data_IF_966855396472
#
_entry.id   IF_966855396472
#
_cell.length_a   1.000
_cell.length_b   1.000
_cell.length_c   1.000
_cell.angle_alpha   90.00
_cell.angle_beta   90.00
_cell.angle_gamma   90.00
#
_symmetry.space_group_name_H-M   'P 1'
#
loop_
_entity.id
_entity.type
_entity.pdbx_description
1 polymer ?
#
# COMPACT_ATOMS: atom_id res chain seq x y z
N UNK A 1 27.08 15.22 -7.75
CA UNK A 1 27.25 16.91 -7.26
C UNK A 1 29.15 17.12 -6.90
N UNK A 2 29.33 18.28 -7.08
CA UNK A 2 30.73 18.47 -7.42
C UNK A 2 31.33 19.61 -6.25
N UNK A 3 32.66 19.90 -5.96
CA UNK A 3 33.02 20.78 -4.90
C UNK A 3 34.37 21.12 -5.20
N UNK A 4 34.69 21.88 -4.99
CA UNK A 4 35.93 22.54 -5.11
C UNK A 4 36.84 23.11 -3.30
N UNK A 5 38.21 23.19 -3.53
CA UNK A 5 38.60 24.11 -2.33
C UNK A 5 39.01 25.05 -2.74
N UNK A 6 38.65 26.42 -2.70
CA UNK A 6 38.35 27.70 -2.53
C UNK A 6 39.91 28.27 -2.74
N UNK A 7 40.56 28.59 -3.82
CA UNK A 7 41.88 29.65 -3.58
C UNK A 7 41.56 30.62 -3.97
N UNK A 8 42.69 31.48 -3.13
CA UNK A 8 42.54 33.11 -3.13
C UNK A 8 42.57 33.24 -4.62
N UNK A 9 43.13 33.22 -6.08
CA UNK A 9 42.15 33.63 -7.18
C UNK A 9 40.98 32.93 -7.76
N UNK A 10 40.25 32.12 -7.19
CA UNK A 10 39.31 31.72 -7.20
C UNK A 10 37.86 32.80 -6.72
N UNK A 11 38.29 32.85 -4.97
CA UNK A 11 37.40 33.83 -4.61
C UNK A 11 37.72 35.24 -5.25
N UNK A 12 38.96 35.22 -5.35
CA UNK A 12 39.19 37.07 -6.27
C UNK A 12 38.27 37.12 -7.84
N UNK A 13 38.02 36.42 -8.41
CA UNK A 13 37.67 36.49 -9.67
C UNK A 13 36.39 35.38 -9.85
N UNK A 14 35.84 34.54 -8.85
CA UNK A 14 34.47 33.98 -8.76
C UNK A 14 33.99 34.22 -7.39
N UNK A 15 33.66 34.74 -7.21
CA UNK A 15 32.99 35.80 -5.77
C UNK A 15 31.70 35.32 -5.77
N UNK A 16 31.00 36.07 -6.95
CA UNK A 16 29.46 35.47 -7.35
C UNK A 16 28.97 33.71 -7.28
N UNK A 17 29.81 32.80 -6.53
CA UNK A 17 29.68 31.65 -7.13
C UNK A 17 30.42 31.26 -5.24
N UNK A 18 31.57 31.80 -4.93
CA UNK A 18 32.42 31.28 -3.69
C UNK A 18 31.45 32.47 -2.47
N UNK A 19 31.08 33.64 -2.84
CA UNK A 19 30.73 34.57 -1.86
C UNK A 19 31.68 34.69 -0.60
N UNK A 20 31.50 34.35 0.74
CA UNK A 20 32.50 34.50 2.15
C UNK A 20 33.02 33.29 1.96
N UNK A 21 32.77 32.41 1.40
CA UNK A 21 33.77 31.13 1.89
C UNK A 21 35.25 31.43 1.63
N UNK A 22 35.76 30.94 2.87
CA UNK A 22 37.61 30.55 3.14
C UNK A 22 38.41 30.44 2.50
N UNK A 23 39.46 31.14 2.37
CA UNK A 23 40.48 30.09 1.23
C UNK A 23 40.93 29.14 1.65
N UNK A 24 40.61 27.61 1.47
CA UNK A 24 40.95 26.88 1.75
C UNK A 24 39.94 25.87 2.01
N UNK A 25 38.74 26.61 2.22
CA UNK A 25 37.62 25.81 2.31
C UNK A 25 36.84 25.20 0.92
N UNK A 26 36.47 24.04 1.66
CA UNK A 26 35.44 23.34 0.14
C UNK A 26 34.12 23.47 0.26
N UNK A 27 33.87 24.20 -1.30
CA UNK A 27 32.57 24.54 -1.83
C UNK A 27 31.99 23.68 -2.48
N UNK A 28 30.55 22.86 -2.10
CA UNK A 28 29.75 21.99 -3.01
C UNK A 28 28.89 22.76 -3.85
N UNK A 29 28.71 22.27 -5.24
CA UNK A 29 28.03 22.48 -6.05
C UNK A 29 26.87 21.81 -6.37
N UNK A 30 25.55 21.67 -5.70
CA UNK A 30 24.56 20.85 -6.58
C UNK A 30 24.21 21.04 -7.61
N UNK A 31 24.67 22.22 -8.61
CA UNK A 31 24.46 22.55 -9.87
C UNK A 31 25.63 23.39 -10.21
N UNK A 32 26.48 22.99 -11.12
CA UNK A 32 27.41 23.78 -11.87
C UNK A 32 27.65 24.64 -12.15
N UNK A 33 28.46 26.19 -11.77
CA UNK A 33 28.55 27.27 -12.09
C UNK A 33 28.33 27.31 -13.74
N UNK A 34 27.60 28.72 -14.49
CA UNK A 34 27.08 28.86 -15.45
C UNK A 34 28.56 29.12 -16.19
N UNK A 35 29.16 29.71 -15.59
CA UNK A 35 30.60 30.57 -15.96
C UNK A 35 31.81 30.32 -14.76
N UNK A 36 32.83 29.82 -15.28
CA UNK A 36 34.43 30.46 -13.72
C UNK A 36 35.14 30.55 -14.82
N UNK A 37 35.96 31.34 -14.24
CA UNK A 37 37.14 31.88 -14.68
C UNK A 37 38.30 30.86 -14.08
N UNK A 38 39.43 30.76 -14.22
CA UNK A 38 40.17 30.07 -14.14
C UNK A 38 41.45 30.56 -14.25
N UNK A 39 42.14 31.06 -13.47
CA UNK A 39 43.57 31.79 -13.61
C UNK A 39 44.67 30.91 -13.27
N UNK A 40 45.45 31.25 -14.09
CA UNK A 40 47.27 30.44 -13.74
C UNK A 40 48.17 31.74 -14.13
N UNK A 41 49.03 31.54 -12.89
CA UNK A 41 49.95 32.55 -13.08
C UNK A 41 51.31 32.46 -13.75
N UNK A 42 51.90 32.82 -14.48
CA UNK A 42 53.12 32.66 -14.99
C UNK A 42 54.20 32.86 -13.83
N UNK A 43 55.59 32.41 -14.05
CA UNK A 43 56.96 32.85 -13.30
C UNK A 43 56.82 34.03 -12.93
N UNK A 44 56.39 35.18 -13.44
CA UNK A 44 56.59 36.59 -13.01
C UNK A 44 55.23 36.97 -12.74
N UNK A 45 54.26 36.20 -11.88
CA UNK A 45 53.23 36.56 -11.15
C UNK A 45 52.09 37.33 -11.93
N UNK A 46 52.13 37.37 -13.16
CA UNK A 46 51.13 37.69 -14.15
C UNK A 46 50.40 36.71 -14.48
N UNK A 47 49.50 37.05 -15.16
CA UNK A 47 48.26 36.17 -16.09
C UNK A 47 48.64 35.17 -17.18
N UNK A 48 48.91 33.97 -16.87
CA UNK A 48 49.56 33.42 -18.43
C UNK A 48 48.00 33.46 -18.78
N UNK A 49 47.91 33.84 -20.22
CA UNK A 49 46.88 33.97 -20.84
C UNK A 49 46.61 32.51 -21.48
N UNK A 50 46.98 31.62 -21.83
CA UNK A 50 47.61 30.21 -22.58
C UNK A 50 47.44 29.55 -21.91
N UNK A 51 47.57 29.52 -20.67
CA UNK A 51 46.48 28.60 -19.18
C UNK A 51 45.68 28.93 -18.84
N UNK A 52 45.48 30.10 -18.93
CA UNK A 52 43.77 31.11 -18.17
C UNK A 52 42.57 30.75 -19.34
N UNK A 53 41.74 30.62 -18.71
CA UNK A 53 40.09 30.65 -19.47
C UNK A 53 39.15 31.67 -18.52
N UNK A 54 38.03 31.78 -19.28
CA UNK A 54 36.83 32.34 -18.54
C UNK A 54 35.38 31.89 -20.23
N UNK A 55 34.55 31.35 -19.24
CA UNK A 55 33.96 30.98 -20.65
C UNK A 55 32.25 30.83 -19.63
N UNK A 56 30.95 31.17 -20.63
CA UNK A 56 29.74 30.45 -20.47
C UNK A 56 29.45 28.69 -20.54
N UNK A 57 30.59 28.07 -20.50
CA UNK A 57 30.06 26.98 -21.17
C UNK A 57 30.70 25.77 -19.71
N UNK A 58 31.22 26.20 -19.03
CA UNK A 58 31.65 25.82 -18.11
C UNK A 58 31.23 24.73 -17.23
N UNK A 59 29.50 25.20 -17.55
CA UNK A 59 28.80 24.23 -16.92
C UNK A 59 28.47 22.75 -17.27
N UNK A 60 28.51 23.14 -18.95
CA UNK A 60 28.79 21.67 -19.82
C UNK A 60 29.90 20.96 -20.45
N UNK A 61 30.58 21.92 -20.04
CA UNK A 61 31.88 21.15 -20.85
C UNK A 61 32.77 20.71 -19.29
N UNK A 62 32.86 18.89 -19.05
CA UNK A 62 33.31 18.40 -17.92
C UNK A 62 34.48 18.00 -17.88
N UNK A 63 35.67 18.55 -19.32
CA UNK A 63 36.63 18.00 -19.24
C UNK A 63 37.59 19.40 -18.27
N UNK A 64 36.42 20.23 -18.31
CA UNK A 64 37.60 22.01 -17.49
C UNK A 64 37.16 21.12 -16.26
N UNK A 65 36.64 20.54 -15.65
CA UNK A 65 36.04 21.07 -14.56
C UNK A 65 37.07 20.47 -13.30
N UNK A 66 37.49 19.54 -14.11
CA UNK A 66 39.25 18.76 -12.93
C UNK A 66 40.31 19.73 -13.17
N UNK A 67 40.18 20.44 -13.92
CA UNK A 67 41.67 21.27 -14.47
C UNK A 67 41.50 22.56 -13.63
N UNK A 68 40.03 22.93 -13.81
CA UNK A 68 39.46 24.20 -12.54
C UNK A 68 39.66 23.65 -10.93
N UNK A 69 39.56 22.85 -10.75
CA UNK A 69 39.84 22.16 -9.73
C UNK A 69 38.51 21.72 -8.89
N UNK A 70 37.23 20.86 -9.63
CA UNK A 70 36.50 21.07 -9.18
C UNK A 70 36.50 19.25 -9.62
N UNK A 71 36.00 18.22 -8.68
CA UNK A 71 35.92 16.79 -8.40
C UNK A 71 34.28 16.27 -7.66
N UNK A 72 34.17 15.20 -8.34
CA UNK A 72 32.74 14.89 -7.38
C UNK A 72 32.79 14.77 -6.49
N UNK A 73 31.74 15.06 -5.51
CA UNK A 73 31.31 14.62 -4.32
C UNK A 73 30.82 13.52 -4.38
N UNK A 74 31.51 12.22 -3.78
CA UNK A 74 31.33 10.67 -3.36
C UNK A 74 31.21 10.65 -1.64
N UNK A 75 30.05 9.63 -1.52
CA UNK A 75 29.80 9.33 -0.14
C UNK A 75 30.49 8.06 0.09
N UNK A 76 31.03 7.84 0.78
CA UNK A 76 32.10 6.44 1.03
C UNK A 76 31.07 5.24 1.20
N UNK A 77 31.98 4.38 0.72
CA UNK A 77 31.41 2.98 1.31
C UNK A 77 31.81 2.88 3.12
N UNK A 78 30.66 2.26 2.99
CA UNK A 78 30.45 1.86 5.22
C UNK A 78 29.59 1.04 5.61
N UNK A 79 29.63 0.32 6.63
CA UNK A 79 28.97 -0.37 7.39
C UNK A 79 27.28 0.43 7.94
N UNK A 80 26.39 0.70 7.85
CA UNK A 80 25.48 1.88 8.52
C UNK A 80 25.26 1.17 9.59
N UNK A 81 25.66 -0.10 10.27
CA UNK A 81 25.17 -0.58 11.36
C UNK A 81 26.24 -0.02 12.64
N UNK A 82 27.49 -0.16 12.10
CA UNK A 82 28.55 0.07 12.72
C UNK A 82 29.09 0.91 12.17
N UNK A 83 29.18 2.17 11.48
CA UNK A 83 29.68 3.11 10.95
C UNK A 83 28.58 4.06 10.31
N UNK A 84 29.07 5.24 10.64
CA UNK A 84 29.04 6.36 10.08
C UNK A 84 29.58 7.43 9.62
N UNK A 85 29.27 8.53 8.84
CA UNK A 85 30.17 9.33 7.72
C UNK A 85 29.08 10.89 8.45
N UNK A 86 29.95 11.99 8.49
CA UNK A 86 29.88 13.19 9.30
C UNK A 86 29.77 14.18 8.00
N UNK A 87 28.67 14.12 7.10
CA UNK A 87 28.42 15.59 5.98
C UNK A 87 29.76 16.72 6.36
N UNK A 88 29.58 17.06 7.35
CA UNK A 88 30.28 18.65 7.63
C UNK A 88 31.85 18.52 7.29
N UNK A 89 32.65 17.02 6.92
CA UNK A 89 33.77 16.85 7.24
C UNK A 89 34.29 16.51 6.06
N UNK A 90 33.79 16.95 4.98
CA UNK A 90 34.10 17.01 3.71
C UNK A 90 35.72 17.27 3.78
N UNK A 91 36.59 16.34 2.74
CA UNK A 91 37.70 16.86 2.51
C UNK A 91 38.22 15.94 0.65
N UNK A 92 38.58 16.15 0.44
CA UNK A 92 39.37 15.53 -0.62
C UNK A 92 40.41 14.65 -0.86
N UNK A 93 40.15 13.64 -1.40
CA UNK A 93 40.93 12.19 -1.43
C UNK A 93 41.81 12.51 -2.69
N UNK A 94 43.20 12.58 -2.58
CA UNK A 94 44.10 12.73 -3.62
C UNK A 94 44.32 11.56 -4.35
N UNK A 95 43.89 10.41 -3.65
CA UNK A 95 44.33 9.65 -4.48
C UNK A 95 43.47 8.97 -5.74
N UNK A 96 41.91 9.19 -4.75
CA UNK A 96 40.86 9.44 -6.21
C UNK A 96 40.32 10.28 -6.95
N UNK A 97 40.67 11.15 -6.24
CA UNK A 97 40.60 12.35 -7.37
C UNK A 97 39.21 13.08 -6.90
N UNK A 98 38.76 12.60 -5.87
CA UNK A 98 36.81 12.80 -5.34
C UNK A 98 36.78 14.04 -3.93
N UNK A 99 35.95 14.64 -4.38
CA UNK A 99 35.47 14.41 -2.57
C UNK A 99 34.70 14.04 -1.62
N UNK A 100 35.14 13.21 -0.53
CA UNK A 100 34.20 12.45 0.53
C UNK A 100 34.53 12.94 1.73
N UNK A 101 34.32 11.63 2.31
CA UNK A 101 33.91 12.02 3.96
C UNK A 101 34.63 10.87 4.90
N UNK A 102 34.88 11.34 6.03
CA UNK A 102 35.60 10.35 6.91
C UNK A 102 34.30 9.44 7.71
N UNK A 103 34.82 7.69 7.44
CA UNK A 103 33.81 7.19 8.22
C UNK A 103 35.09 6.82 9.72
N UNK A 104 33.11 6.71 10.46
CA UNK A 104 33.58 6.63 11.69
C UNK A 104 32.86 6.07 12.33
N UNK A 105 33.34 4.52 13.45
CA UNK A 105 32.56 3.77 14.09
C UNK A 105 31.93 4.09 14.95
N UNK A 106 30.46 3.67 15.39
CA UNK A 106 29.92 3.79 16.58
C UNK A 106 30.35 2.77 17.40
N UNK A 107 30.30 3.57 18.62
CA UNK A 107 30.52 2.91 20.12
C UNK A 107 29.79 2.15 20.00
N UNK A 108 30.04 0.57 21.17
CA UNK A 108 29.27 -0.66 21.49
C UNK A 108 28.06 -0.30 22.30
N UNK A 109 28.08 0.95 22.68
CA UNK A 109 26.75 1.86 23.21
C UNK A 109 25.57 2.08 22.56
N UNK A 110 25.72 2.68 21.54
CA UNK A 110 25.47 3.50 20.65
C UNK A 110 25.08 2.43 19.59
N UNK A 111 25.55 1.13 19.23
CA UNK A 111 25.29 -0.47 18.45
C UNK A 111 24.34 -0.70 19.63
N UNK A 112 24.67 -0.81 20.63
CA UNK A 112 23.54 -1.65 21.72
C UNK A 112 21.89 -0.88 21.78
N UNK A 113 22.45 0.49 21.75
CA UNK A 113 21.05 1.25 21.50
C UNK A 113 19.97 1.34 20.98
N UNK A 114 20.56 1.35 19.58
CA UNK A 114 20.54 1.07 18.00
C UNK A 114 19.39 -0.36 18.13
N UNK A 115 20.30 -1.84 18.42
CA UNK A 115 19.92 -2.69 18.64
C UNK A 115 18.51 -2.94 19.25
N UNK A 116 18.78 -2.03 20.45
CA UNK A 116 17.45 -2.10 21.55
C UNK A 116 16.20 -1.17 21.11
N UNK A 117 16.28 -0.33 20.48
CA UNK A 117 15.04 0.30 19.28
C UNK A 117 14.42 -0.41 18.93
N UNK A 118 15.13 -1.14 17.51
CA UNK A 118 15.21 -1.74 16.62
C UNK A 118 14.44 -3.32 17.10
N UNK A 119 14.64 -3.78 18.66
CA UNK A 119 14.19 -4.70 19.05
C UNK A 119 12.34 -4.22 19.52
N UNK A 120 12.18 -2.91 20.09
CA UNK A 120 10.99 -2.31 20.78
C UNK A 120 10.17 -1.82 19.66
N UNK A 121 11.09 -1.53 18.19
CA UNK A 121 10.17 -1.23 17.14
C UNK A 121 9.26 -2.34 16.80
N UNK A 122 10.30 -3.75 16.67
CA UNK A 122 9.59 -5.08 15.76
C UNK A 122 8.82 -5.56 17.14
N UNK A 123 8.88 -5.63 18.16
CA UNK A 123 8.26 -5.73 19.52
C UNK A 123 6.68 -4.75 19.07
N UNK A 124 6.73 -3.74 19.01
CA UNK A 124 5.32 -2.94 18.88
C UNK A 124 4.71 -3.46 16.95
N UNK A 125 5.67 -3.70 16.30
CA UNK A 125 4.93 -3.82 15.34
C UNK A 125 4.11 -5.31 15.68
N UNK A 126 4.88 -5.95 15.99
CA UNK A 126 4.46 -7.55 16.31
C UNK A 126 3.23 -7.59 17.09
N UNK A 127 3.10 -6.46 17.97
CA UNK A 127 1.95 -6.44 19.36
C UNK A 127 0.91 -5.76 18.52
N UNK A 128 1.26 -4.92 17.17
CA UNK A 128 0.15 -4.19 16.37
C UNK A 128 -0.87 -5.09 15.79
N UNK A 129 0.25 -5.76 14.93
CA UNK A 129 -0.32 -6.97 14.05
C UNK A 129 -1.53 -7.62 14.56
N UNK A 130 -0.64 -8.15 15.71
CA UNK A 130 -1.64 -9.11 16.98
C UNK A 130 -2.40 -8.91 17.37
N UNK A 131 -2.83 -7.80 18.02
CA UNK A 131 -4.13 -6.63 18.46
C UNK A 131 -4.81 -6.16 17.37
N UNK A 132 -4.27 -6.27 15.86
CA UNK A 132 -5.14 -6.30 14.70
C UNK A 132 -6.18 -7.85 14.48
N UNK A 133 -5.27 -8.54 14.23
CA UNK A 133 -5.94 -10.05 14.18
C UNK A 133 -6.88 -10.39 15.03
N UNK A 134 -6.63 -10.36 16.49
CA UNK A 134 -7.45 -10.39 17.54
C UNK A 134 -8.49 -9.88 17.64
N UNK A 135 -8.45 -8.25 17.34
CA UNK A 135 -9.69 -7.32 17.31
C UNK A 135 -10.63 -8.00 16.32
N UNK A 136 -10.02 -8.17 15.04
CA UNK A 136 -10.67 -8.64 13.81
C UNK A 136 -11.23 -10.02 14.37
N UNK A 137 -11.10 -11.07 14.75
CA UNK A 137 -11.69 -12.55 14.61
C UNK A 137 -12.85 -12.10 16.26
N UNK A 138 -12.62 -11.56 17.07
CA UNK A 138 -13.58 -10.83 18.64
C UNK A 138 -14.61 -10.14 17.46
N UNK A 139 -14.65 -9.44 16.74
CA UNK A 139 -15.20 -8.68 16.08
C UNK A 139 -16.66 -9.82 15.10
N UNK A 140 -15.65 -10.47 14.37
CA UNK A 140 -16.59 -11.30 13.48
C UNK A 140 -17.40 -12.65 14.41
N UNK A 141 -16.40 -13.29 15.82
CA UNK A 141 -17.52 -14.02 16.53
C UNK A 141 -18.35 -13.42 17.14
N UNK A 142 -18.33 -12.17 17.58
CA UNK A 142 -19.59 -11.26 17.72
C UNK A 142 -21.14 -10.84 16.92
N UNK A 143 -20.48 -10.65 15.61
CA UNK A 143 -21.34 -10.34 14.52
C UNK A 143 -21.83 -11.67 14.24
N UNK A 144 -21.07 -13.21 13.85
CA UNK A 144 -21.67 -13.86 13.97
C UNK A 144 -22.46 -14.63 14.56
N UNK A 145 -22.62 -14.36 16.22
CA UNK A 145 -23.48 -14.24 17.36
C UNK A 145 -24.70 -13.51 17.37
N UNK A 146 -24.78 -12.63 16.48
CA UNK A 146 -26.09 -11.99 16.15
C UNK A 146 -27.04 -12.57 15.90
N UNK A 147 -27.65 -12.59 16.74
CA UNK A 147 -29.40 -13.07 15.99
C UNK A 147 -30.41 -12.57 15.46
N UNK A 148 -30.61 -11.81 15.49
CA UNK A 148 -31.67 -10.03 14.67
C UNK A 148 -30.81 -10.05 13.47
N UNK A 149 -31.33 -10.78 12.36
CA UNK A 149 -30.77 -10.93 10.91
C UNK A 149 -30.90 -9.50 10.47
N UNK A 150 -31.50 -8.64 10.96
CA UNK A 150 -31.83 -7.49 10.71
C UNK A 150 -30.64 -6.53 10.93
N UNK A 151 -30.50 -6.50 12.35
CA UNK A 151 -29.10 -6.09 12.77
C UNK A 151 -27.70 -6.45 11.94
N UNK A 152 -27.95 -7.68 11.94
CA UNK A 152 -26.68 -9.00 10.31
C UNK A 152 -27.08 -8.01 9.65
N UNK A 153 -27.83 -7.43 8.74
CA UNK A 153 -27.65 -7.14 7.48
C UNK A 153 -27.79 -5.65 7.41
N UNK A 154 -28.11 -4.57 8.64
CA UNK A 154 -27.27 -3.43 8.56
C UNK A 154 -25.87 -2.98 8.96
N UNK A 155 -25.56 -4.84 9.17
CA UNK A 155 -23.71 -4.67 9.53
C UNK A 155 -23.01 -5.90 8.31
N UNK A 156 -23.75 -6.15 7.57
CA UNK A 156 -23.04 -6.79 6.45
C UNK A 156 -21.56 -6.98 6.18
N UNK A 157 -20.83 -5.90 6.18
CA UNK A 157 -20.06 -5.70 5.95
C UNK A 157 -19.18 -6.33 6.93
N UNK A 158 -19.15 -6.88 7.96
CA UNK A 158 -18.46 -7.53 9.07
C UNK A 158 -18.53 -9.35 9.11
N UNK A 159 -19.05 -9.25 8.10
CA UNK A 159 -19.10 -10.68 7.80
C UNK A 159 -18.35 -10.79 6.42
N UNK A 160 -17.82 -12.26 6.49
CA UNK A 160 -16.15 -12.92 5.55
C UNK A 160 -17.59 -12.80 4.44
N UNK A 161 -16.59 -12.90 2.92
CA UNK A 161 -16.98 -13.58 1.92
C UNK A 161 -17.10 -14.68 2.05
N UNK A 162 -18.33 -15.27 1.49
CA UNK A 162 -17.91 -16.95 0.71
C UNK A 162 -17.04 -17.37 0.18
N UNK A 163 -16.67 -18.25 0.06
CA UNK A 163 -15.61 -19.07 -0.37
C UNK A 163 -15.70 -20.61 -0.27
N UNK A 164 -15.12 -21.14 -1.54
CA UNK A 164 -14.89 -22.55 -1.75
C UNK A 164 -14.13 -23.38 -0.87
N UNK A 165 -14.66 -24.78 -0.40
CA UNK A 165 -13.77 -25.73 0.48
C UNK A 165 -14.12 -24.91 2.20
N UNK A 166 -14.40 -24.44 2.58
CA UNK A 166 -15.02 -23.38 3.94
C UNK A 166 -15.90 -24.02 4.32
N UNK A 167 -16.24 -25.53 5.77
CA UNK A 167 -17.03 -25.87 6.73
C UNK A 167 -17.96 -24.78 6.94
N UNK A 168 -19.23 -24.48 6.63
CA UNK A 168 -20.13 -23.30 7.21
C UNK A 168 -20.88 -24.20 8.23
N UNK A 169 -21.66 -23.47 9.13
CA UNK A 169 -22.11 -24.61 9.86
C UNK A 169 -23.51 -24.03 10.14
N UNK A 170 -24.44 -24.49 10.49
CA UNK A 170 -26.29 -23.71 10.52
C UNK A 170 -25.78 -22.36 11.38
N UNK A 171 -26.37 -21.18 10.81
CA UNK A 171 -26.84 -19.87 11.26
C UNK A 171 -25.68 -18.88 10.38
N UNK A 172 -24.37 -19.78 10.38
CA UNK A 172 -23.24 -18.46 9.66
C UNK A 172 -23.76 -17.91 8.74
N UNK A 173 -23.38 -17.19 8.94
CA UNK A 173 -23.78 -15.95 7.92
C UNK A 173 -22.27 -15.22 6.97
N UNK A 174 -22.47 -14.93 6.02
CA UNK A 174 -21.64 -14.94 4.36
C UNK A 174 -22.21 -13.87 3.92
N UNK A 175 -21.02 -12.82 3.28
CA UNK A 175 -21.54 -11.97 1.95
C UNK A 175 -20.94 -13.35 0.61
N UNK A 176 -22.03 -12.68 -0.34
CA UNK A 176 -21.51 -13.39 -1.31
C UNK A 176 -22.23 -12.38 -2.94
N UNK A 177 -22.05 -12.62 -3.88
CA UNK A 177 -22.42 -11.84 -5.08
C UNK A 177 -23.84 -12.67 -5.68
N UNK A 178 -24.62 -11.67 -6.26
CA UNK A 178 -26.03 -11.96 -6.50
C UNK A 178 -25.59 -10.91 -8.09
N UNK A 179 -25.27 -11.61 -9.25
CA UNK A 179 -24.85 -10.62 -10.12
C UNK A 179 -23.70 -9.91 -10.05
N UNK A 180 -24.14 -8.81 -9.99
CA UNK A 180 -22.96 -7.28 -9.82
C UNK A 180 -23.11 -6.66 -7.81
N UNK A 181 -24.21 -7.36 -7.49
CA UNK A 181 -25.06 -7.00 -6.10
C UNK A 181 -24.19 -7.82 -5.25
N UNK A 182 -23.69 -7.19 -3.64
CA UNK A 182 -23.78 -8.05 -2.36
C UNK A 182 -24.55 -8.36 -1.66
N UNK A 183 -24.95 -9.26 -1.33
CA UNK A 183 -25.97 -9.83 -0.21
C UNK A 183 -25.44 -10.73 0.72
N UNK A 184 -26.16 -10.78 2.26
CA UNK A 184 -25.86 -11.48 3.31
C UNK A 184 -26.85 -12.82 2.80
N UNK A 185 -26.17 -13.87 3.30
CA UNK A 185 -26.39 -14.97 2.67
C UNK A 185 -26.33 -16.08 4.65
N UNK A 186 -27.63 -16.68 4.99
CA UNK A 186 -27.36 -17.90 6.17
C UNK A 186 -27.15 -19.12 5.90
N UNK A 187 -26.12 -19.96 6.20
CA UNK A 187 -26.28 -21.14 6.25
C UNK A 187 -27.35 -22.14 6.89
N UNK A 188 -27.74 -22.81 6.03
CA UNK A 188 -29.31 -23.44 6.44
C UNK A 188 -28.83 -24.67 6.90
N UNK A 189 -27.99 -25.38 6.06
CA UNK A 189 -27.39 -26.74 6.99
C UNK A 189 -25.93 -26.70 6.68
N UNK A 190 -25.27 -27.81 7.66
CA UNK A 190 -23.96 -27.68 7.84
C UNK A 190 -23.47 -28.30 6.64
N UNK A 191 -22.50 -28.18 5.96
CA UNK A 191 -21.61 -28.75 4.75
C UNK A 191 -20.50 -27.97 4.19
N UNK A 192 -19.66 -28.25 3.87
CA UNK A 192 -18.60 -27.90 3.23
C UNK A 192 -19.01 -27.60 1.56
N UNK A 193 -18.27 -26.05 1.49
CA UNK A 193 -18.68 -25.17 0.25
C UNK A 193 -18.24 -26.47 -1.04
N UNK A 194 -18.67 -26.02 -2.21
CA UNK A 194 -18.29 -26.32 -3.36
C UNK A 194 -17.87 -25.28 -4.40
N UNK A 195 -16.87 -25.16 -5.45
CA UNK A 195 -17.62 -24.50 -6.66
C UNK A 195 -18.64 -24.07 -7.08
N UNK A 196 -19.55 -24.57 -7.71
CA UNK A 196 -20.84 -24.90 -8.06
C UNK A 196 -21.46 -24.72 -7.28
N UNK A 197 -21.32 -24.56 -5.80
CA UNK A 197 -22.59 -23.85 -4.41
C UNK A 197 -22.61 -22.61 -4.15
N UNK A 198 -22.64 -21.60 -5.17
CA UNK A 198 -22.58 -20.12 -4.45
C UNK A 198 -24.02 -19.80 -4.07
N UNK A 199 -23.77 -19.49 -2.90
CA UNK A 199 -25.31 -18.93 -1.94
C UNK A 199 -26.49 -19.05 -2.99
N UNK A 200 -26.32 -18.32 -3.72
CA UNK A 200 -27.67 -17.85 -4.57
C UNK A 200 -28.19 -18.89 -5.53
N UNK A 201 -27.06 -20.32 -5.29
CA UNK A 201 -27.71 -21.42 -6.91
C UNK A 201 -28.03 -22.60 -6.00
N UNK A 202 -27.98 -22.30 -4.72
CA UNK A 202 -28.04 -23.75 -3.67
C UNK A 202 -29.31 -22.93 -2.58
N UNK A 203 -30.26 -22.83 -2.92
CA UNK A 203 -31.12 -22.01 -1.72
C UNK A 203 -31.48 -23.14 -0.56
N UNK A 204 -31.33 -24.05 -0.86
CA UNK A 204 -31.35 -25.36 0.08
C UNK A 204 -30.33 -25.76 1.17
N UNK A 205 -29.48 -25.12 1.01
CA UNK A 205 -28.18 -25.07 1.48
C UNK A 205 -27.41 -23.32 2.07
N UNK A 206 -28.35 -22.72 1.56
CA UNK A 206 -28.20 -21.02 1.86
C UNK A 206 -29.76 -19.98 2.11
N UNK A 207 -29.81 -19.00 3.09
CA UNK A 207 -31.01 -18.37 2.33
C UNK A 207 -30.61 -17.06 2.20
N UNK A 208 -30.89 -16.02 1.52
CA UNK A 208 -30.60 -14.92 1.50
C UNK A 208 -31.29 -13.90 2.74
N UNK A 209 -30.85 -13.23 3.54
CA UNK A 209 -30.80 -12.14 4.75
C UNK A 209 -31.67 -11.49 3.86
N UNK A 210 -32.75 -10.56 4.59
CA UNK A 210 -33.57 -9.51 4.51
C UNK A 210 -34.05 -9.25 5.11
N UNK A 211 -34.65 -7.90 4.99
CA UNK A 211 -35.77 -7.18 6.03
C UNK A 211 -37.16 -7.93 6.03
N UNK A 212 -37.84 -7.40 7.59
CA UNK A 212 -38.73 -7.96 7.53
C UNK A 212 -40.40 -7.70 6.33
N UNK A 213 -40.30 -8.60 5.49
CA UNK A 213 -41.92 -7.82 4.58
C UNK A 213 -40.97 -7.49 3.71
N UNK A 214 -39.61 -7.94 3.38
CA UNK A 214 -39.36 -8.12 1.97
C UNK A 214 -39.27 -9.49 1.34
N UNK A 215 -40.07 -9.39 0.44
CA UNK A 215 -40.61 -10.91 -0.48
C UNK A 215 -39.47 -11.15 -1.67
N UNK A 216 -39.02 -12.71 -1.27
CA UNK A 216 -37.75 -13.27 -2.24
C UNK A 216 -38.07 -12.84 -3.95
N UNK A 217 -37.36 -13.46 -4.47
CA UNK A 217 -37.64 -13.82 -5.92
C UNK A 217 -37.67 -14.94 -6.00
N UNK A 218 -38.66 -15.96 -6.73
CA UNK A 218 -38.96 -17.43 -6.72
C UNK A 218 -37.64 -17.76 -7.61
N UNK A 219 -36.98 -19.01 -6.70
CA UNK A 219 -36.10 -19.60 -7.10
C UNK A 219 -36.49 -21.39 -6.93
N UNK A 220 -36.15 -22.13 -8.72
CA UNK A 220 -36.64 -23.21 -8.92
C UNK A 220 -36.14 -24.20 -7.72
N UNK A 221 -36.83 -24.56 -6.65
CA UNK A 221 -36.37 -25.52 -5.85
C UNK A 221 -35.66 -26.81 -6.54
N UNK A 222 -34.73 -27.39 -6.06
CA UNK A 222 -34.22 -28.79 -6.19
C UNK A 222 -34.54 -30.03 -5.12
N UNK A 223 -35.19 -29.68 -4.47
CA UNK A 223 -35.44 -30.96 -3.81
C UNK A 223 -36.79 -30.63 -3.17
N UNK A 224 -36.91 -31.18 -1.58
CA UNK A 224 -38.35 -30.88 -1.26
C UNK A 224 -38.04 -30.26 0.24
N UNK A 225 -36.29 -29.64 0.49
CA UNK A 225 -35.91 -29.21 1.75
C UNK A 225 -36.03 -27.25 1.43
N UNK A 226 -35.81 -27.31 0.10
CA UNK A 226 -36.22 -25.69 -0.58
C UNK A 226 -37.67 -25.55 -1.39
N UNK A 227 -39.08 -26.32 -1.07
CA UNK A 227 -39.72 -25.93 -1.56
C UNK A 227 -40.70 -24.89 -0.80
N UNK A 228 -42.03 -24.30 -1.68
CA UNK A 228 -42.35 -23.41 -1.03
C UNK A 228 -43.64 -24.14 -0.24
N UNK A 229 -44.16 -23.41 1.06
CA UNK A 229 -45.26 -24.26 1.72
C UNK A 229 -46.46 -23.07 1.17
N UNK A 230 -47.79 -23.49 1.89
CA UNK A 230 -48.96 -22.80 1.79
C UNK A 230 -48.63 -21.45 2.56
N UNK A 231 -49.15 -20.29 1.49
CA UNK A 231 -48.70 -18.79 2.08
C UNK A 231 -47.47 -18.64 1.84
N UNK A 232 -46.44 -19.11 1.66
CA UNK A 232 -44.78 -18.41 0.84
C UNK A 232 -45.31 -17.61 -0.27
N UNK A 233 -44.82 -16.46 -0.30
CA UNK A 233 -44.73 -15.07 -1.11
C UNK A 233 -43.33 -14.80 -2.15
N UNK A 234 -43.92 -14.84 -3.09
CA UNK A 234 -42.52 -14.66 -4.17
C UNK A 234 -42.68 -13.73 -4.68
N UNK A 235 -41.77 -12.88 -5.26
CA UNK A 235 -41.71 -12.09 -6.53
C UNK A 235 -41.47 -12.95 -7.95
N UNK A 236 -42.11 -13.20 -9.01
CA UNK A 236 -41.53 -13.66 -10.65
C UNK A 236 -42.30 -13.08 -11.58
N UNK A 237 -41.35 -12.93 -12.88
CA UNK A 237 -39.75 -13.72 -12.58
C UNK A 237 -38.82 -13.16 -11.88
N UNK A 238 -39.49 -11.27 -11.63
CA UNK A 238 -38.14 -10.54 -11.32
C UNK A 238 -38.42 -9.78 -10.47
N UNK A 239 -37.53 -9.28 -8.84
CA UNK A 239 -37.92 -8.47 -7.60
C UNK A 239 -39.11 -7.41 -8.36
N UNK A 240 -39.10 -6.78 -9.04
CA UNK A 240 -39.98 -5.62 -9.70
C UNK A 240 -41.34 -5.84 -10.45
N UNK A 241 -41.59 -7.54 -10.47
CA UNK A 241 -42.96 -8.21 -10.88
C UNK A 241 -43.92 -8.37 -9.57
N UNK A 242 -45.00 -8.64 -10.54
CA UNK A 242 -46.19 -9.31 -9.40
C UNK A 242 -45.78 -10.48 -8.37
N UNK A 243 -46.41 -9.82 -6.52
CA UNK A 243 -45.69 -10.70 -6.10
C UNK A 243 -47.00 -12.02 -6.44
N UNK A 244 -46.51 -13.58 -5.93
CA UNK A 244 -47.54 -15.03 -6.13
C UNK A 244 -47.62 -15.27 -4.44
N UNK A 245 -48.33 -15.88 -3.91
CA UNK A 245 -48.55 -16.97 -2.77
C UNK A 245 -48.81 -18.32 -3.14
N UNK A 246 -48.08 -19.47 -2.47
CA UNK A 246 -48.23 -20.34 -2.75
C UNK A 246 -49.96 -21.17 -1.93
N UNK A 247 -50.22 -21.74 -2.98
CA UNK A 247 -51.86 -22.42 -2.80
C UNK A 247 -51.43 -23.47 -1.85
N UNK A 248 -50.05 -24.22 -2.23
CA UNK A 248 -50.14 -25.69 -1.40
C UNK A 248 -48.87 -25.83 -0.80
N UNK A 249 -48.82 -27.01 -0.30
CA UNK A 249 -47.72 -27.59 0.43
C UNK A 249 -46.54 -27.97 -0.49
N UNK A 250 -45.07 -28.47 0.14
CA UNK A 250 -44.05 -28.73 -1.01
C UNK A 250 -44.23 -28.56 -2.63
N UNK A 251 -44.72 -26.93 -3.21
CA UNK A 251 -44.70 -26.77 -4.01
C UNK A 251 -43.26 -25.93 -5.00
N UNK A 252 -43.09 -26.88 -5.81
CA UNK A 252 -41.94 -27.10 -6.51
C UNK A 252 -41.79 -26.39 -7.73
N UNK A 253 -43.26 -26.09 -8.21
CA UNK A 253 -43.42 -25.36 -9.84
C UNK A 253 -43.01 -23.74 -9.59
N UNK A 254 -42.92 -23.35 -11.04
CA UNK A 254 -43.20 -21.23 -10.87
C UNK A 254 -44.46 -21.33 -10.91
N UNK A 255 -44.87 -19.85 -10.87
CA UNK A 255 -46.22 -19.04 -11.25
C UNK A 255 -46.73 -19.53 -12.89
N UNK A 256 -45.57 -20.00 -13.38
CA UNK A 256 -46.09 -19.92 -15.00
C UNK A 256 -45.81 -21.54 -15.38
N UNK A 257 -45.32 -22.12 -15.07
CA UNK A 257 -45.40 -24.12 -15.05
C UNK A 257 -46.58 -24.63 -14.67
N UNK A 258 -46.85 -23.66 -13.32
CA UNK A 258 -47.99 -24.55 -12.43
C UNK A 258 -48.64 -23.42 -11.93
N UNK A 259 -49.69 -22.69 -12.34
CA UNK A 259 -50.46 -21.42 -12.43
C UNK A 259 -51.72 -21.66 -10.96
N UNK A 260 -51.69 -23.25 -10.98
CA UNK A 260 -53.16 -23.85 -10.49
C UNK A 260 -52.31 -23.75 -8.54
N UNK A 261 -51.10 -24.01 -8.94
CA UNK A 261 -50.44 -23.62 -7.60
C UNK A 261 -49.88 -22.10 -6.55
N UNK A 262 -50.18 -21.44 -7.42
CA UNK A 262 -50.22 -20.03 -6.90
C UNK A 262 -51.41 -19.07 -6.93
N UNK A 263 -51.36 -17.86 -6.27
CA UNK A 263 -52.39 -16.82 -6.62
C UNK A 263 -51.28 -15.25 -6.42
N UNK A 264 -51.98 -14.92 -7.55
CA UNK A 264 -51.61 -13.60 -7.41
C UNK A 264 -51.79 -13.12 -6.47
N UNK A 265 -51.54 -11.80 -5.70
CA UNK A 265 -51.46 -10.67 -4.60
C UNK A 265 -51.27 -9.46 -4.88
#
# INVERSE_FOLDING_TARGET
MKAIIATALDKQYNAAYLGNAEVGSIKTFIRMPKDWRHIVLDENNQIDKALSWSSAFFRTDTDKHAIAGFYDVVVPAYNTQTQYYLPEQIYFDVENLVFTYPVHDFTQAEIDAKLKDEKINESNSLKQELIQQKLEAQILESAQAESDDTVALDNQALYPFWEVGVAYTVGFKVQAFDGVDVFLYKCVQPHTSQEDWQPKDVPALFTKVAYPGEIPVFVQPTGAQDAYNTGDQVHYPTENDPVYESLIDDNVWSPTDYPQGWQQV
#
